data_IF_893174256120
#
_entry.id   IF_893174256120
#
_cell.length_a   1.000
_cell.length_b   1.000
_cell.length_c   1.000
_cell.angle_alpha   90.00
_cell.angle_beta   90.00
_cell.angle_gamma   90.00
#
_symmetry.space_group_name_H-M   'P 1'
#
loop_
_entity.id
_entity.type
_entity.pdbx_description
1 polymer ?
#
# COMPACT_ATOMS: atom_id res chain seq x y z
N UNK A 1 29.74 -3.77 12.06
CA UNK A 1 28.43 -2.87 11.88
C UNK A 1 27.91 -2.06 10.78
N UNK A 2 27.02 -3.12 9.94
CA UNK A 2 27.30 -1.67 8.30
C UNK A 2 26.64 -0.61 8.56
N UNK A 3 27.58 0.12 7.96
CA UNK A 3 26.77 1.56 7.74
C UNK A 3 25.77 2.16 6.82
N UNK A 4 24.73 2.47 7.55
CA UNK A 4 23.91 2.33 6.19
C UNK A 4 23.97 4.25 5.83
N UNK A 5 24.77 4.51 4.82
CA UNK A 5 24.64 5.73 4.36
C UNK A 5 23.42 6.53 4.00
N UNK A 6 21.73 6.05 3.33
CA UNK A 6 21.13 6.81 3.05
C UNK A 6 19.66 5.91 3.78
N UNK A 7 19.20 6.04 4.66
CA UNK A 7 18.24 5.85 5.11
C UNK A 7 16.79 5.88 4.16
N UNK A 8 16.62 7.28 3.80
CA UNK A 8 15.44 7.84 3.02
C UNK A 8 15.85 7.11 1.29
N UNK A 9 15.22 6.43 0.92
CA UNK A 9 15.79 5.74 -0.63
C UNK A 9 14.69 5.67 -1.75
N UNK A 10 13.39 6.64 -0.95
CA UNK A 10 12.03 6.59 -1.98
C UNK A 10 11.65 7.79 -1.79
N UNK A 11 11.11 8.42 -2.48
CA UNK A 11 9.73 9.82 -2.66
C UNK A 11 8.59 9.24 -1.79
N UNK A 12 7.91 9.74 -0.99
CA UNK A 12 6.71 9.58 -0.09
C UNK A 12 5.70 9.95 -1.45
N UNK A 13 5.90 10.72 -2.49
CA UNK A 13 4.96 10.70 -3.49
C UNK A 13 4.90 10.37 -4.43
N UNK A 14 5.50 9.35 -4.82
CA UNK A 14 5.78 8.16 -5.77
C UNK A 14 5.19 6.84 -5.26
N UNK A 15 5.50 6.03 -6.39
CA UNK A 15 5.26 4.31 -5.86
C UNK A 15 7.04 3.79 -5.16
N UNK A 16 7.11 3.03 -4.57
CA UNK A 16 8.44 2.94 -4.24
C UNK A 16 8.96 1.64 -4.61
N UNK A 17 10.66 2.34 -5.75
CA UNK A 17 10.88 2.01 -6.39
C UNK A 17 12.17 0.66 -5.80
N UNK A 18 12.66 0.58 -4.66
CA UNK A 18 13.43 0.34 -3.96
C UNK A 18 12.86 -0.06 -2.40
N UNK A 19 13.97 -1.35 -1.83
CA UNK A 19 13.48 -1.37 -0.41
C UNK A 19 15.02 -2.29 0.29
N UNK A 20 15.28 -2.01 1.35
CA UNK A 20 15.90 -2.27 2.52
C UNK A 20 15.12 -3.46 2.75
N UNK A 21 15.94 -4.87 2.72
CA UNK A 21 16.04 -6.11 3.17
C UNK A 21 16.61 -6.52 4.22
N UNK A 22 16.36 -7.21 5.63
CA UNK A 22 17.02 -7.03 6.28
C UNK A 22 17.50 -8.41 6.56
N UNK A 23 19.12 -9.57 6.44
CA UNK A 23 19.05 -10.71 6.19
C UNK A 23 19.49 -11.17 7.72
N UNK A 24 18.82 -12.46 7.94
CA UNK A 24 18.99 -12.41 9.33
C UNK A 24 20.08 -13.61 9.92
N UNK A 25 20.73 -14.15 8.54
CA UNK A 25 21.85 -15.10 8.86
C UNK A 25 23.13 -14.09 8.64
N UNK A 26 23.42 -12.79 7.99
CA UNK A 26 24.50 -12.01 8.07
C UNK A 26 24.11 -10.72 9.01
N UNK A 27 23.16 -10.74 9.42
CA UNK A 27 22.94 -9.08 10.09
C UNK A 27 23.01 -8.21 9.03
N UNK A 28 22.85 -8.03 8.21
CA UNK A 28 23.65 -7.48 7.08
C UNK A 28 21.50 -6.96 6.53
N UNK A 29 21.41 -5.47 6.02
CA UNK A 29 20.68 -4.83 5.14
C UNK A 29 20.99 -4.87 3.37
N UNK A 30 20.05 -5.38 2.90
CA UNK A 30 20.17 -5.34 1.80
C UNK A 30 19.49 -4.57 0.57
N UNK A 31 19.93 -3.52 -0.27
CA UNK A 31 19.13 -3.14 -1.21
C UNK A 31 18.50 -3.53 -2.08
N UNK A 32 16.91 -3.70 -2.16
CA UNK A 32 16.59 -4.75 -3.31
C UNK A 32 15.48 -3.25 -4.01
N UNK A 33 15.87 -4.03 -5.40
CA UNK A 33 14.92 -2.94 -6.57
C UNK A 33 13.50 -3.73 -6.47
N UNK A 34 12.17 -2.70 -7.03
CA UNK A 34 11.20 -3.21 -7.01
C UNK A 34 10.27 -2.65 -5.65
N UNK A 35 9.18 -3.34 -5.56
CA UNK A 35 7.93 -2.67 -4.11
C UNK A 35 8.30 -3.73 -3.05
N UNK A 36 8.31 -3.68 -2.38
CA UNK A 36 8.19 -4.30 -0.86
C UNK A 36 7.09 -5.18 -1.02
N UNK A 37 6.92 -6.58 -0.79
CA UNK A 37 5.94 -6.79 -0.58
C UNK A 37 4.93 -6.65 0.31
N UNK A 38 3.52 -6.60 0.58
CA UNK A 38 2.84 -6.36 1.62
C UNK A 38 2.52 -7.68 2.68
N UNK A 39 2.92 -7.06 3.76
CA UNK A 39 3.05 -7.90 4.74
C UNK A 39 3.08 -7.42 6.37
N UNK A 40 2.97 -8.44 7.30
CA UNK A 40 3.41 -7.83 8.86
C UNK A 40 4.40 -8.93 9.23
N UNK A 41 4.85 -8.77 10.53
CA UNK A 41 6.08 -9.03 11.39
C UNK A 41 4.95 -9.60 12.64
N UNK A 42 4.93 -10.94 13.21
CA UNK A 42 4.71 -11.19 14.11
C UNK A 42 6.25 -12.07 14.74
N UNK A 43 5.65 -11.73 16.12
CA UNK A 43 7.29 -12.26 16.90
C UNK A 43 6.80 -14.10 16.86
N UNK A 44 8.09 -14.52 16.93
CA UNK A 44 8.57 -15.47 16.81
C UNK A 44 8.32 -16.23 18.28
N UNK A 45 7.80 -17.74 18.49
CA UNK A 45 7.76 -18.42 19.88
C UNK A 45 8.52 -18.52 20.92
N UNK A 46 10.27 -17.93 19.74
CA UNK A 46 11.25 -17.93 20.87
C UNK A 46 11.98 -16.45 20.61
N UNK A 47 11.05 -15.41 20.54
CA UNK A 47 11.26 -14.14 20.08
C UNK A 47 11.71 -13.71 21.99
N UNK A 48 12.34 -13.82 22.48
CA UNK A 48 12.61 -13.56 23.86
C UNK A 48 13.92 -12.37 23.76
N UNK A 49 15.04 -12.10 22.39
CA UNK A 49 15.93 -10.89 22.54
C UNK A 49 15.41 -10.46 21.54
N UNK A 50 15.97 -9.27 21.91
CA UNK A 50 15.92 -8.00 20.78
C UNK A 50 16.69 -7.91 19.57
N UNK A 51 17.30 -8.67 19.27
CA UNK A 51 17.85 -9.37 18.18
C UNK A 51 16.81 -10.48 17.22
N UNK A 52 15.66 -10.53 17.67
CA UNK A 52 14.58 -11.61 16.73
C UNK A 52 13.64 -10.59 16.10
N UNK A 53 13.93 -10.22 14.77
CA UNK A 53 12.83 -9.57 13.96
C UNK A 53 11.56 -10.10 13.80
N UNK A 54 11.56 -11.21 14.22
CA UNK A 54 10.04 -11.76 14.03
C UNK A 54 10.16 -12.72 12.57
N UNK A 55 9.23 -13.25 12.36
CA UNK A 55 8.74 -13.71 11.08
C UNK A 55 7.83 -13.21 10.26
N UNK A 56 8.58 -12.38 8.67
CA UNK A 56 7.16 -11.58 7.87
C UNK A 56 6.39 -12.75 7.35
N UNK A 57 5.73 -12.03 7.31
CA UNK A 57 3.99 -13.21 6.02
C UNK A 57 3.63 -11.53 5.65
N UNK A 58 3.52 -12.78 4.57
CA UNK A 58 2.69 -11.51 3.24
C UNK A 58 1.72 -11.80 3.46
N UNK A 59 0.60 -10.63 2.84
CA UNK A 59 -0.94 -10.54 2.60
C UNK A 59 -1.05 -10.54 1.22
N UNK A 60 -1.00 -11.95 0.86
CA UNK A 60 -1.09 -11.65 -0.57
C UNK A 60 -2.08 -11.77 -1.14
N UNK A 61 -3.56 -11.39 -0.92
CA UNK A 61 -4.56 -10.25 -1.08
C UNK A 61 -4.07 -9.03 -1.91
N UNK A 62 -3.38 -8.11 -0.57
CA UNK A 62 -2.75 -6.89 -1.02
C UNK A 62 -2.02 -6.65 -2.23
N UNK A 63 -0.98 -7.96 -1.95
CA UNK A 63 -0.21 -8.30 -3.31
C UNK A 63 -0.90 -8.57 -4.52
N UNK A 64 -1.89 -9.20 -4.81
CA UNK A 64 -2.37 -9.24 -5.90
C UNK A 64 -3.58 -7.88 -6.61
N UNK A 65 -3.77 -7.48 -5.63
CA UNK A 65 -4.39 -6.41 -6.05
C UNK A 65 -3.74 -4.90 -6.21
N UNK A 66 -3.00 -5.10 -6.01
CA UNK A 66 -1.39 -3.45 -6.15
C UNK A 66 -1.09 -3.58 -7.74
N UNK A 67 -0.78 -4.51 -8.39
CA UNK A 67 -0.73 -4.45 -9.52
C UNK A 67 -1.82 -4.31 -10.84
N UNK A 68 -3.17 -4.99 -10.10
CA UNK A 68 -4.26 -4.46 -10.99
C UNK A 68 -4.67 -2.78 -10.60
N UNK A 69 -4.71 -2.35 -9.33
CA UNK A 69 -5.01 -1.13 -9.15
C UNK A 69 -3.84 -0.05 -10.26
N UNK A 70 -2.72 -0.70 -10.02
CA UNK A 70 -1.61 0.01 -10.85
C UNK A 70 -2.16 0.22 -12.34
N UNK A 71 -2.36 -0.93 -12.68
CA UNK A 71 -3.08 -0.69 -13.90
C UNK A 71 -3.78 -0.20 -14.34
N UNK A 72 -4.85 -0.39 -13.40
CA UNK A 72 -6.14 0.63 -13.55
C UNK A 72 -6.28 2.16 -13.80
N UNK A 73 -4.95 2.63 -12.74
CA UNK A 73 -4.77 4.03 -12.62
C UNK A 73 -4.02 4.32 -14.60
N UNK A 74 -3.43 3.56 -14.75
CA UNK A 74 -2.31 3.87 -15.86
C UNK A 74 -3.63 3.80 -16.99
N UNK A 75 -4.81 3.16 -16.86
CA UNK A 75 -5.83 2.88 -18.20
C UNK A 75 -7.05 4.11 -17.80
N UNK A 76 -6.92 5.16 -16.71
CA UNK A 76 -7.22 6.22 -16.57
C UNK A 76 -8.70 5.76 -15.66
N UNK A 77 -8.39 5.03 -15.00
CA UNK A 77 -9.27 4.51 -14.18
C UNK A 77 -11.08 4.24 -14.57
N UNK A 78 -10.76 3.36 -15.31
CA UNK A 78 -12.56 2.26 -15.92
C UNK A 78 -13.19 2.22 -14.95
N UNK A 79 -14.89 2.71 -15.25
CA UNK A 79 -15.58 2.15 -14.85
C UNK A 79 -15.97 2.97 -13.80
N UNK A 80 -15.46 4.40 -13.02
CA UNK A 80 -15.76 5.18 -12.33
C UNK A 80 -16.78 6.20 -12.48
N UNK A 81 -17.92 6.59 -11.84
CA UNK A 81 -18.50 7.88 -12.21
C UNK A 81 -17.46 8.92 -12.17
N UNK A 82 -18.17 9.80 -13.03
CA UNK A 82 -18.23 11.21 -13.55
C UNK A 82 -17.30 12.32 -12.08
N UNK A 83 -17.84 11.54 -11.41
CA UNK A 83 -17.43 12.36 -9.85
C UNK A 83 -16.35 11.87 -9.27
N UNK A 84 -16.43 10.90 -9.28
CA UNK A 84 -15.14 9.79 -8.70
C UNK A 84 -13.89 10.46 -9.61
N UNK A 85 -14.30 10.50 -10.94
CA UNK A 85 -13.13 10.99 -11.57
C UNK A 85 -12.25 12.51 -11.29
N UNK A 86 -13.65 13.30 -11.43
CA UNK A 86 -12.99 14.13 -10.82
C UNK A 86 -12.14 14.26 -9.29
N UNK A 87 -12.83 13.92 -8.63
CA UNK A 87 -11.84 13.79 -7.14
C UNK A 87 -10.53 13.38 -7.27
N UNK A 88 -10.30 11.55 -8.65
CA UNK A 88 -9.00 11.18 -8.22
C UNK A 88 -8.26 12.39 -9.02
N UNK A 89 -8.71 13.10 -10.12
CA UNK A 89 -8.02 14.12 -10.77
C UNK A 89 -7.36 15.03 -9.85
N UNK A 90 -8.49 15.50 -9.31
CA UNK A 90 -8.07 17.07 -8.17
C UNK A 90 -6.60 16.19 -6.92
N UNK A 91 -7.12 14.98 -6.50
CA UNK A 91 -6.42 14.68 -5.58
C UNK A 91 -4.73 14.45 -6.26
N UNK A 92 -4.63 14.18 -7.19
CA UNK A 92 -3.26 13.78 -7.79
C UNK A 92 -2.68 15.00 -8.93
N UNK A 93 -3.35 16.01 -8.66
CA UNK A 93 -2.84 17.39 -9.59
C UNK A 93 -2.15 18.17 -8.68
N UNK A 94 -0.69 18.19 -9.12
CA UNK A 94 0.38 18.68 -8.09
C UNK A 94 -0.03 20.18 -7.97
N UNK A 95 -0.55 21.00 -8.63
CA UNK A 95 -0.77 22.25 -8.83
C UNK A 95 -1.90 22.62 -8.00
N UNK A 96 -2.95 21.87 -7.86
CA UNK A 96 -4.27 22.03 -7.32
C UNK A 96 -4.06 21.51 -6.01
N UNK A 97 -2.91 20.96 -5.85
CA UNK A 97 -2.25 20.34 -4.19
C UNK A 97 -1.03 20.78 -3.96
N UNK A 98 -1.06 22.12 -4.28
CA UNK A 98 0.58 22.03 -4.28
C UNK A 98 1.35 22.20 -2.71
N UNK A 99 0.29 22.94 -1.63
CA UNK A 99 1.05 23.21 -0.41
C UNK A 99 0.08 22.05 0.47
N UNK A 100 -0.67 20.81 0.15
CA UNK A 100 -1.09 19.84 0.79
C UNK A 100 -1.02 18.78 0.11
N UNK A 101 0.03 18.25 -0.41
CA UNK A 101 0.00 17.13 -1.72
C UNK A 101 -0.13 15.67 -0.56
N UNK A 102 -0.84 14.80 -1.34
CA UNK A 102 -0.99 13.32 -0.77
C UNK A 102 0.28 12.78 -0.82
N UNK A 103 0.45 11.65 0.40
CA UNK A 103 1.41 10.46 -0.10
C UNK A 103 0.86 9.67 -0.91
N UNK A 104 1.92 8.88 -1.50
CA UNK A 104 1.17 7.98 -2.64
C UNK A 104 0.50 6.82 -1.93
N UNK A 105 0.72 6.10 -0.78
CA UNK A 105 0.70 5.66 0.16
C UNK A 105 -1.20 5.54 0.51
N UNK A 106 -1.37 7.19 0.43
CA UNK A 106 -3.21 7.64 0.69
C UNK A 106 -3.71 7.77 -0.64
N UNK A 107 -2.82 7.96 -1.15
CA UNK A 107 -3.49 8.32 -3.01
C UNK A 107 -3.97 6.62 -3.03
N UNK A 108 -3.09 5.27 -2.57
CA UNK A 108 -2.92 3.95 -3.10
C UNK A 108 -4.10 3.35 -2.46
N UNK A 109 -4.45 3.84 -1.10
CA UNK A 109 -5.17 3.04 -0.52
C UNK A 109 -6.86 4.18 -0.48
N UNK A 110 -6.87 4.92 -0.88
CA UNK A 110 -8.61 5.55 -1.73
C UNK A 110 -8.25 4.81 -2.76
N UNK A 111 -7.44 4.55 -3.64
CA UNK A 111 -7.47 4.39 -4.99
C UNK A 111 -8.15 2.55 -4.90
N UNK A 112 -7.38 1.69 -3.98
CA UNK A 112 -7.74 0.29 -4.07
C UNK A 112 -9.34 -0.18 -3.51
N UNK A 113 -9.67 1.21 -2.31
CA UNK A 113 -11.51 1.39 -2.04
C UNK A 113 -11.90 1.63 -3.07
N UNK A 114 -11.90 2.49 -4.05
CA UNK A 114 -12.75 2.94 -5.11
C UNK A 114 -12.55 1.57 -6.65
N UNK A 115 -11.22 1.33 -6.70
CA UNK A 115 -11.12 0.14 -7.48
C UNK A 115 -12.10 -0.84 -6.86
N UNK A 116 -12.23 -1.10 -6.24
CA UNK A 116 -12.89 -2.73 -5.38
C UNK A 116 -14.17 -2.14 -5.52
N UNK A 117 -14.71 -1.39 -5.48
CA UNK A 117 -16.48 -0.85 -5.55
C UNK A 117 -16.74 -0.20 -6.91
N UNK A 118 -15.82 0.17 -7.64
CA UNK A 118 -16.62 1.21 -9.31
C UNK A 118 -15.76 0.29 -10.07
N UNK A 119 -14.49 -0.37 -10.03
CA UNK A 119 -13.69 -1.42 -10.90
C UNK A 119 -14.48 -2.00 -11.66
N UNK A 120 -14.57 -2.43 -12.93
CA UNK A 120 -15.13 -3.36 -13.42
C UNK A 120 -15.46 -4.74 -13.27
N UNK A 121 -16.00 -5.94 -13.05
CA UNK A 121 -15.82 -7.05 -12.59
C UNK A 121 -14.82 -7.77 -13.09
N UNK A 122 -14.80 -7.78 -14.55
CA UNK A 122 -13.48 -8.63 -15.16
C UNK A 122 -12.35 -7.87 -14.87
N UNK A 123 -12.03 -7.05 -14.07
CA UNK A 123 -10.61 -6.53 -13.12
C UNK A 123 -10.60 -6.88 -11.94
N UNK A 124 -11.81 -7.49 -11.56
CA UNK A 124 -11.58 -7.87 -10.13
C UNK A 124 -11.88 -9.29 -10.03
N UNK A 125 -11.51 -10.34 -11.07
CA UNK A 125 -11.84 -11.63 -11.39
C UNK A 125 -10.39 -12.35 -10.79
N UNK A 126 -10.54 -13.47 -9.84
CA UNK A 126 -10.08 -14.14 -8.93
C UNK A 126 -9.51 -13.30 -7.59
N UNK A 127 -9.92 -11.77 -7.68
CA UNK A 127 -9.91 -11.51 -6.03
C UNK A 127 -11.16 -11.97 -5.52
N UNK A 128 -10.91 -12.54 -4.27
CA UNK A 128 -11.97 -12.62 -3.10
C UNK A 128 -11.33 -12.01 -1.86
N UNK A 129 -12.36 -11.40 -1.55
CA UNK A 129 -12.46 -10.40 0.22
C UNK A 129 -12.96 -11.05 0.91
N UNK A 130 -12.59 -11.54 1.85
CA UNK A 130 -12.84 -12.11 3.36
C UNK A 130 -14.37 -11.19 3.76
N UNK A 131 -15.02 -12.21 3.95
CA UNK A 131 -16.23 -11.12 4.51
C UNK A 131 -16.43 -11.76 5.85
N UNK A 132 -16.68 -10.74 7.27
CA UNK A 132 -16.30 -10.48 8.54
C UNK A 132 -17.55 -11.49 9.03
N UNK A 133 -18.43 -11.87 8.39
CA UNK A 133 -19.58 -12.38 8.27
C UNK A 133 -21.33 -12.08 8.93
N UNK A 134 -20.97 -10.52 8.65
CA UNK A 134 -21.75 -9.64 9.51
C UNK A 134 -22.94 -9.10 8.49
N UNK A 135 -23.90 -8.66 8.15
CA UNK A 135 -24.93 -7.92 7.68
C UNK A 135 -24.56 -7.30 6.41
N UNK A 136 -23.14 -6.04 7.07
CA UNK A 136 -23.04 -5.15 5.67
C UNK A 136 -21.61 -5.65 5.34
N UNK A 137 -21.14 -4.68 4.37
CA UNK A 137 -20.15 -5.28 4.07
C UNK A 137 -18.95 -4.12 4.25
N UNK A 138 -17.99 -4.69 5.05
CA UNK A 138 -16.93 -3.76 5.71
C UNK A 138 -15.43 -4.37 5.13
N UNK A 139 -15.21 -3.04 4.79
CA UNK A 139 -13.56 -2.71 4.40
C UNK A 139 -12.25 -2.38 5.48
N UNK A 140 -11.37 -3.22 5.91
CA UNK A 140 -10.60 -2.24 6.39
C UNK A 140 -8.97 -2.19 5.49
N UNK A 141 -8.82 -0.79 5.76
CA UNK A 141 -7.49 -0.32 5.22
C UNK A 141 -6.65 -0.45 6.14
N UNK A 142 -5.21 -1.49 6.30
CA UNK A 142 -4.45 -1.36 6.81
C UNK A 142 -3.15 -0.30 6.79
N UNK A 143 -3.22 0.28 6.87
CA UNK A 143 -2.05 1.78 6.95
C UNK A 143 -1.07 1.50 8.01
N UNK A 144 0.72 2.08 8.00
CA UNK A 144 0.77 2.07 8.78
C UNK A 144 0.94 3.08 9.81
N UNK A 145 1.60 3.54 11.29
CA UNK A 145 1.20 4.20 11.65
C UNK A 145 2.04 5.35 10.93
N UNK A 146 1.70 6.68 11.62
CA UNK A 146 1.81 8.16 10.95
C UNK A 146 1.96 8.69 9.54
N UNK A 147 1.48 7.33 8.34
CA UNK A 147 1.10 7.32 7.78
C UNK A 147 -0.24 8.53 7.09
N UNK A 148 -0.72 8.90 8.04
CA UNK A 148 -2.08 10.22 7.44
C UNK A 148 -3.11 9.16 7.71
N UNK A 149 -3.65 8.13 8.39
CA UNK A 149 -5.32 7.62 8.63
C UNK A 149 -6.23 8.35 7.95
N UNK A 150 -6.18 9.03 8.84
CA UNK A 150 -7.25 10.58 9.39
C UNK A 150 -7.44 10.86 7.63
N UNK A 151 -6.70 11.52 7.39
CA UNK A 151 -6.76 12.18 5.55
C UNK A 151 -7.30 11.56 4.59
N UNK A 152 -6.70 10.03 4.70
CA UNK A 152 -7.57 8.85 3.65
C UNK A 152 -9.07 9.14 3.94
N UNK A 153 -9.58 8.86 5.06
CA UNK A 153 -10.81 8.78 6.15
C UNK A 153 -11.72 10.03 5.61
N UNK A 154 -10.80 10.81 5.25
CA UNK A 154 -11.58 13.07 4.70
C UNK A 154 -11.75 12.99 2.99
N UNK A 155 -11.02 11.89 2.65
CA UNK A 155 -11.18 11.56 1.15
C UNK A 155 -12.45 11.29 0.45
#
# INVERSE_FOLDING_TARGET
MQQIDKLIINSPYIEPLQYWEYLRETREFILKGGRRPAGYVVASENSKSFDDPGVFIEIDLVNQIRPRVTKWRENGYPGVTGITKRLLNHWQDPEERKDSRFFFCQLEAIETLIWLTEAPDADKTGIEIPSDGGDFSRWCNKMATGSGKTIVMSM
#
